data_IF_961264789013
#
_entry.id   IF_961264789013
#
_cell.length_a   1.000
_cell.length_b   1.000
_cell.length_c   1.000
_cell.angle_alpha   90.00
_cell.angle_beta   90.00
_cell.angle_gamma   90.00
#
_symmetry.space_group_name_H-M   'P 1'
#
loop_
_entity.id
_entity.type
_entity.pdbx_description
1 polymer ?
#
# COMPACT_ATOMS: atom_id res chain seq x y z
N UNK A 1 -4.73 4.34 -13.73
CA UNK A 1 -6.08 5.10 -13.33
C UNK A 1 -6.45 3.97 -12.39
N UNK A 2 -6.38 4.48 -10.99
CA UNK A 2 -6.70 3.46 -10.06
C UNK A 2 -8.44 2.78 -9.98
N UNK A 3 -9.40 3.80 -10.18
CA UNK A 3 -11.04 3.71 -9.94
C UNK A 3 -10.59 2.75 -11.47
N UNK A 4 -10.00 2.69 -13.10
CA UNK A 4 -10.52 1.64 -14.10
C UNK A 4 -9.46 0.50 -13.98
N UNK A 5 -8.73 0.40 -12.92
CA UNK A 5 -8.31 -1.01 -12.36
C UNK A 5 -8.90 -1.71 -11.29
N UNK A 6 -9.67 -1.05 -10.62
CA UNK A 6 -11.16 -1.75 -10.16
C UNK A 6 -11.80 -2.12 -10.26
N UNK A 7 -12.54 -1.39 -11.73
CA UNK A 7 -13.53 -1.54 -12.61
C UNK A 7 -13.54 -3.25 -13.62
N UNK A 8 -11.80 -2.83 -13.49
CA UNK A 8 -11.47 -4.44 -14.55
C UNK A 8 -11.35 -5.84 -13.39
N UNK A 9 -10.85 -5.36 -12.49
CA UNK A 9 -10.82 -6.46 -11.50
C UNK A 9 -12.36 -6.89 -11.09
N UNK A 10 -12.85 -6.09 -11.00
CA UNK A 10 -14.47 -6.48 -10.15
C UNK A 10 -15.33 -6.52 -11.75
N UNK A 11 -15.31 -7.03 -12.73
CA UNK A 11 -16.07 -6.98 -13.94
C UNK A 11 -16.69 -5.86 -14.09
N UNK A 12 -16.95 -5.01 -13.81
CA UNK A 12 -17.59 -3.76 -14.06
C UNK A 12 -17.21 -2.79 -15.18
N UNK A 13 -18.36 -2.40 -15.76
CA UNK A 13 -18.32 -1.48 -17.16
C UNK A 13 -18.40 -0.42 -16.34
N UNK A 14 -17.77 1.00 -17.06
CA UNK A 14 -17.13 2.25 -16.69
C UNK A 14 -18.96 2.62 -17.74
N UNK A 15 -19.36 3.52 -17.28
CA UNK A 15 -20.70 4.19 -17.85
C UNK A 15 -19.76 5.34 -19.17
N UNK A 16 -20.47 5.19 -20.28
CA UNK A 16 -19.39 6.24 -21.12
C UNK A 16 -19.70 7.91 -20.76
N UNK A 17 -18.25 8.62 -20.72
CA UNK A 17 -17.89 9.66 -20.20
C UNK A 17 -17.89 10.09 -18.82
N UNK A 18 -18.09 9.12 -17.77
CA UNK A 18 -18.02 9.86 -16.36
C UNK A 18 -16.63 9.24 -15.66
N UNK A 19 -16.29 9.97 -15.53
CA UNK A 19 -14.94 9.79 -14.45
C UNK A 19 -15.10 8.74 -13.17
N UNK A 20 -14.80 7.45 -13.02
CA UNK A 20 -15.23 6.45 -11.83
C UNK A 20 -14.44 6.90 -10.52
N UNK A 21 -15.07 7.73 -10.23
CA UNK A 21 -14.67 8.35 -8.58
C UNK A 21 -15.10 7.61 -7.51
N UNK A 22 -16.10 7.17 -7.51
CA UNK A 22 -16.37 5.88 -6.07
C UNK A 22 -15.11 5.15 -6.49
N UNK A 23 -15.41 4.24 -7.62
CA UNK A 23 -14.26 3.11 -7.56
C UNK A 23 -12.94 3.81 -7.58
N UNK A 24 -12.41 4.93 -7.89
CA UNK A 24 -11.09 5.47 -7.37
C UNK A 24 -11.00 5.47 -5.97
N UNK A 25 -11.70 5.73 -5.37
CA UNK A 25 -12.05 6.46 -3.81
C UNK A 25 -11.50 4.51 -2.72
N UNK A 26 -12.68 4.20 -3.86
CA UNK A 26 -12.65 1.97 -3.26
C UNK A 26 -11.44 1.79 -3.46
N UNK A 27 -10.57 1.91 -4.37
CA UNK A 27 -9.89 1.30 -4.13
C UNK A 27 -8.31 1.69 -3.53
N UNK A 28 -8.43 3.04 -3.69
CA UNK A 28 -7.42 3.39 -2.44
C UNK A 28 -7.80 3.33 -1.15
N UNK A 29 -8.87 3.20 -0.72
CA UNK A 29 -9.03 2.96 0.44
C UNK A 29 -8.78 1.63 1.04
N UNK A 30 -9.57 1.06 0.21
CA UNK A 30 -8.58 -0.60 -0.04
C UNK A 30 -7.41 -1.20 0.13
N UNK A 31 -6.70 -0.42 -0.57
CA UNK A 31 -5.16 -0.66 -0.84
C UNK A 31 -4.72 -0.45 0.59
N UNK A 32 -5.50 0.89 1.01
CA UNK A 32 -4.58 1.98 2.07
C UNK A 32 -4.79 1.10 3.06
N UNK A 33 -5.97 0.98 3.75
CA UNK A 33 -6.71 -0.43 5.11
C UNK A 33 -5.81 -1.69 4.81
N UNK A 34 -5.72 -2.09 3.85
CA UNK A 34 -4.81 -3.55 3.91
C UNK A 34 -3.35 -3.28 3.84
N UNK A 35 -2.61 -2.32 3.35
CA UNK A 35 -1.25 -2.23 3.97
C UNK A 35 -1.10 -1.66 5.04
N UNK A 36 -1.79 -0.75 5.46
CA UNK A 36 -1.75 -0.43 7.03
C UNK A 36 -1.91 -1.30 7.69
N UNK A 37 -2.49 -2.19 7.85
CA UNK A 37 -2.83 -3.58 8.44
C UNK A 37 -1.71 -4.18 8.62
N UNK A 38 -1.10 -4.89 7.56
CA UNK A 38 0.56 -5.27 6.73
C UNK A 38 1.75 -4.91 7.84
N UNK A 39 1.08 -3.12 8.02
CA UNK A 39 2.52 -2.22 8.36
C UNK A 39 2.20 -2.46 10.14
N UNK A 40 1.00 -2.60 10.34
CA UNK A 40 1.05 -2.94 11.53
C UNK A 40 1.56 -4.09 12.27
N UNK A 41 1.07 -5.26 11.75
CA UNK A 41 1.87 -6.61 12.17
C UNK A 41 2.92 -6.59 11.94
N UNK A 42 3.80 -5.57 10.63
CA UNK A 42 5.09 -5.48 11.23
C UNK A 42 5.94 -4.85 12.55
N UNK A 43 5.19 -4.02 12.81
CA UNK A 43 5.55 -3.26 14.21
C UNK A 43 5.36 -4.13 15.36
N UNK A 44 4.25 -5.23 15.11
CA UNK A 44 4.30 -6.12 16.15
C UNK A 44 5.30 -7.21 16.09
N UNK A 45 5.77 -7.49 15.19
CA UNK A 45 7.05 -8.68 14.95
C UNK A 45 8.34 -7.73 15.24
N UNK A 46 8.36 -6.27 15.09
CA UNK A 46 9.32 -5.64 15.79
C UNK A 46 9.77 -4.85 14.47
N UNK A 47 9.62 -5.78 13.18
CA UNK A 47 10.08 -4.65 12.27
C UNK A 47 9.22 -3.34 11.78
N UNK A 48 10.05 -2.36 12.93
CA UNK A 48 10.23 -1.01 13.01
C UNK A 48 10.89 0.07 12.28
N UNK A 49 10.62 1.54 12.47
CA UNK A 49 11.63 2.30 11.90
C UNK A 49 11.79 3.06 10.68
N UNK A 50 12.82 3.69 10.36
CA UNK A 50 12.87 3.77 9.08
C UNK A 50 13.38 3.02 7.49
N UNK A 51 13.86 2.21 8.05
CA UNK A 51 14.52 0.96 7.56
C UNK A 51 12.67 0.27 6.41
N UNK A 52 12.30 0.04 7.82
CA UNK A 52 10.72 -0.97 7.45
C UNK A 52 9.74 0.42 7.01
N UNK A 53 9.94 1.32 7.40
CA UNK A 53 9.03 2.45 6.44
C UNK A 53 9.56 2.38 5.50
N UNK A 54 10.50 2.64 4.51
CA UNK A 54 11.28 2.61 3.21
C UNK A 54 10.77 1.26 2.76
N UNK A 55 11.45 0.08 3.16
CA UNK A 55 10.38 -1.25 2.39
C UNK A 55 8.90 -1.36 2.59
N UNK A 56 8.30 -0.96 2.96
CA UNK A 56 7.00 -0.66 3.41
C UNK A 56 6.32 0.09 1.90
N UNK A 57 7.29 1.58 1.51
CA UNK A 57 6.89 2.34 0.42
C UNK A 57 7.08 1.43 -0.46
N UNK A 58 8.22 0.75 -0.93
CA UNK A 58 8.52 -0.17 -2.03
C UNK A 58 7.16 -1.23 -1.81
N UNK A 59 6.91 -1.87 -0.83
CA UNK A 59 5.60 -2.79 -0.95
C UNK A 59 4.29 -1.70 -1.67
N UNK A 60 3.86 -0.78 -1.04
CA UNK A 60 3.18 0.13 -1.37
C UNK A 60 2.88 0.72 -2.81
N UNK A 61 4.54 0.80 -3.76
CA UNK A 61 4.16 1.22 -4.83
C UNK A 61 4.44 -0.31 -5.91
N UNK A 62 4.98 -1.37 -5.14
CA UNK A 62 5.07 -2.71 -5.84
C UNK A 62 3.60 -3.31 -6.20
N UNK A 63 2.24 -3.07 -5.23
CA UNK A 63 1.15 -3.31 -5.09
C UNK A 63 0.59 -2.89 -6.21
N UNK A 64 0.36 -1.06 -6.14
CA UNK A 64 -0.12 -0.35 -7.65
C UNK A 64 0.26 -1.09 -9.06
N UNK A 65 2.00 -1.72 -9.50
CA UNK A 65 2.13 -2.42 -9.87
C UNK A 65 2.11 -3.41 -10.51
N UNK A 66 1.66 -4.34 -9.63
CA UNK A 66 0.80 -5.45 -9.55
C UNK A 66 -0.62 -5.30 -10.25
N UNK A 67 -1.07 -4.60 -9.58
CA UNK A 67 -2.98 -4.50 -9.63
C UNK A 67 -2.80 -3.76 -11.92
N UNK A 68 -1.97 -2.72 -11.79
CA UNK A 68 -2.19 -2.27 -12.59
C UNK A 68 -1.61 -3.24 -13.90
N UNK A 69 -1.04 -4.36 -13.86
CA UNK A 69 -0.36 -4.89 -15.05
C UNK A 69 -1.42 -5.89 -15.43
N UNK A 70 -1.51 -6.51 -14.10
CA UNK A 70 -2.54 -7.57 -14.09
C UNK A 70 -4.11 -7.34 -14.66
N UNK A 71 -4.56 -6.33 -15.11
CA UNK A 71 -5.77 -5.14 -14.63
C UNK A 71 -5.48 -4.84 -16.68
N UNK A 72 -4.57 -4.47 -16.99
CA UNK A 72 -3.86 -3.98 -18.40
C UNK A 72 -4.50 -2.82 -18.48
N UNK A 73 -4.70 -1.85 -17.43
CA UNK A 73 -5.37 -0.84 -17.95
C UNK A 73 -4.11 0.36 -17.70
N UNK A 74 -3.05 -0.08 -16.97
CA UNK A 74 -2.20 0.97 -16.76
C UNK A 74 -1.26 1.26 -17.70
N UNK A 75 -0.18 2.19 -17.64
CA UNK A 75 0.86 2.56 -18.55
C UNK A 75 2.38 2.43 -17.76
N UNK A 76 2.83 1.49 -18.45
CA UNK A 76 4.49 1.10 -17.09
C UNK A 76 5.31 2.72 -16.60
N UNK A 77 5.50 3.17 -15.24
CA UNK A 77 5.91 3.68 -14.57
C UNK A 77 6.99 4.91 -15.25
N UNK A 78 8.10 3.99 -16.32
CA UNK A 78 9.22 4.51 -17.01
C UNK A 78 8.45 5.48 -18.25
N UNK A 79 7.11 5.29 -18.84
CA UNK A 79 6.35 6.16 -19.85
C UNK A 79 5.54 7.24 -18.93
N UNK A 80 6.09 7.63 -17.85
CA UNK A 80 4.97 8.66 -17.44
C UNK A 80 5.91 9.89 -17.42
N UNK A 81 4.73 11.42 -17.26
CA UNK A 81 5.56 12.43 -17.14
C UNK A 81 6.34 12.36 -15.89
N UNK A 82 7.54 13.02 -15.47
CA UNK A 82 8.47 12.93 -14.09
C UNK A 82 7.50 13.82 -13.29
N UNK A 83 6.61 14.47 -13.24
CA UNK A 83 6.25 15.49 -12.22
C UNK A 83 4.86 14.22 -11.56
N UNK A 84 4.28 13.65 -12.97
CA UNK A 84 3.29 12.17 -12.02
C UNK A 84 4.25 11.62 -11.03
N UNK A 85 4.97 10.86 -11.90
CA UNK A 85 5.99 9.87 -10.79
C UNK A 85 6.47 10.56 -9.97
N UNK A 86 6.81 12.11 -9.83
CA UNK A 86 7.29 12.73 -8.26
C UNK A 86 5.74 12.57 -7.63
N UNK A 87 4.47 13.10 -7.58
CA UNK A 87 3.76 13.29 -7.08
C UNK A 87 3.41 11.62 -6.42
N UNK A 88 3.25 10.81 -7.50
CA UNK A 88 2.93 9.21 -7.02
C UNK A 88 3.91 8.63 -6.04
N UNK A 89 5.36 8.93 -5.92
CA UNK A 89 6.76 8.84 -4.87
C UNK A 89 5.98 9.26 -3.36
N UNK A 90 5.76 10.57 -3.72
CA UNK A 90 5.87 11.43 -2.60
C UNK A 90 4.63 11.34 -2.02
N UNK A 91 3.31 11.17 -2.76
CA UNK A 91 1.58 10.72 -1.76
C UNK A 91 2.11 9.09 -1.15
N UNK A 92 2.92 7.89 -1.90
CA UNK A 92 3.25 6.97 -1.48
C UNK A 92 4.07 6.86 -0.25
N UNK A 93 5.22 7.58 -0.14
CA UNK A 93 6.13 8.13 1.08
C UNK A 93 5.40 8.53 2.25
N UNK A 94 4.93 9.53 1.87
CA UNK A 94 3.80 10.57 2.81
C UNK A 94 2.92 9.07 3.32
N UNK A 95 2.07 8.00 2.93
CA UNK A 95 1.24 7.43 3.61
C UNK A 95 2.41 6.86 4.21
N UNK A 96 3.11 6.22 3.59
CA UNK A 96 3.97 5.18 4.50
C UNK A 96 4.58 5.34 5.73
N UNK A 97 5.43 6.80 5.98
CA UNK A 97 5.91 7.07 6.74
C UNK A 97 4.68 7.59 7.97
N UNK A 98 3.89 8.26 7.96
CA UNK A 98 2.84 8.64 8.99
C UNK A 98 2.14 7.31 9.48
N UNK A 99 1.91 6.68 8.42
CA UNK A 99 1.30 4.78 9.13
C UNK A 99 2.31 3.74 9.80
N UNK A 100 3.97 4.11 9.43
CA UNK A 100 4.58 4.08 10.09
C UNK A 100 5.02 4.07 11.42
N UNK A 101 4.95 5.52 11.56
CA UNK A 101 5.33 6.28 12.69
C UNK A 101 4.38 5.89 13.42
N UNK A 102 3.04 6.08 13.20
CA UNK A 102 1.74 5.44 13.76
C UNK A 102 1.67 4.22 14.52
N UNK A 103 1.38 3.02 13.44
CA UNK A 103 2.19 1.64 14.11
C UNK A 103 3.49 1.46 15.02
N UNK A 104 3.93 2.11 14.71
CA UNK A 104 5.54 1.97 15.60
C UNK A 104 5.04 2.62 17.33
N UNK A 105 4.15 3.36 17.22
CA UNK A 105 3.64 4.40 18.35
C UNK A 105 2.61 3.56 18.76
N UNK A 106 1.57 2.68 18.25
CA UNK A 106 0.55 2.54 19.03
C UNK A 106 0.39 1.13 18.98
N UNK A 107 0.88 0.11 18.11
CA UNK A 107 1.37 -1.20 18.70
C UNK A 107 1.91 -1.53 19.26
N UNK A 108 1.96 -2.51 20.10
CA UNK A 108 2.62 -3.15 20.93
C UNK A 108 3.50 -4.19 20.56
N UNK A 109 4.97 -3.99 20.56
CA UNK A 109 5.65 -5.15 19.90
C UNK A 109 5.29 -6.64 20.98
N UNK A 110 5.17 -7.76 20.65
CA UNK A 110 5.46 -9.04 21.20
C UNK A 110 6.85 -9.24 21.50
N UNK A 111 7.00 -9.80 22.69
CA UNK A 111 8.23 -9.79 23.81
C UNK A 111 8.37 -11.21 22.96
N UNK A 112 9.65 -11.34 22.56
CA UNK A 112 10.32 -12.38 21.43
C UNK A 112 10.88 -13.40 22.86
N UNK A 113 10.22 -14.75 22.44
CA UNK A 113 10.56 -15.86 23.63
C UNK A 113 12.16 -16.01 23.71
N UNK A 114 12.19 -15.81 24.96
CA UNK A 114 13.86 -16.19 25.37
C UNK A 114 14.40 -17.30 24.98
N UNK A 115 15.50 -17.47 23.99
CA UNK A 115 15.97 -18.87 23.76
C UNK A 115 15.87 -19.38 25.57
N UNK A 116 15.49 -20.86 25.45
CA UNK A 116 15.34 -21.67 26.74
C UNK A 116 14.18 -21.62 27.07
N UNK A 117 12.86 -20.87 27.09
CA UNK A 117 11.67 -21.03 27.64
C UNK A 117 10.98 -22.81 27.36
N UNK A 118 11.19 -23.48 27.68
CA UNK A 118 10.81 -24.98 27.39
C UNK A 118 9.55 -24.85 28.50
N UNK A 119 8.14 -24.42 27.33
CA UNK A 119 7.03 -24.44 28.23
C UNK A 119 6.62 -26.22 29.12
N UNK A 120 6.76 -26.20 30.52
CA UNK A 120 6.33 -27.31 31.06
C UNK A 120 5.24 -27.96 30.59
#
# INVERSE_FOLDING_TARGET
>A
MPGRTFLALTRHRQPDGAQPFLANQTIHWSQGLMLGALRGLWSEVGMRGPVWTGVHTVVRLALDQTLENTSRVGAPPASWPRQELTVDLLHKGVYSAVTGFLCDRVVREQPRPLPGAVSH
#
